data_IF_612226383619
#
_entry.id   IF_612226383619
#
_cell.length_a   1.000
_cell.length_b   1.000
_cell.length_c   1.000
_cell.angle_alpha   90.00
_cell.angle_beta   90.00
_cell.angle_gamma   90.00
#
_symmetry.space_group_name_H-M   'P 1'
#
loop_
_entity.id
_entity.type
_entity.pdbx_description
1 polymer ?
#
# COMPACT_ATOMS: atom_id res chain seq x y z
N UNK A 1 -11.21 -25.10 6.86
CA UNK A 1 -11.63 -24.37 6.44
C UNK A 1 -11.17 -24.26 4.62
N UNK A 2 -9.89 -23.70 4.61
CA UNK A 2 -9.24 -23.72 2.94
C UNK A 2 -9.26 -24.80 2.49
N UNK A 3 -9.06 -26.17 3.49
CA UNK A 3 -8.77 -27.36 2.49
C UNK A 3 -10.55 -28.10 2.44
N UNK A 4 -11.00 -27.61 2.97
CA UNK A 4 -12.32 -28.20 2.63
C UNK A 4 -13.49 -27.36 1.58
N UNK A 5 -13.03 -26.13 1.13
CA UNK A 5 -13.66 -25.39 0.27
C UNK A 5 -13.51 -25.94 -1.19
N UNK A 6 -14.98 -26.18 -1.77
CA UNK A 6 -15.14 -26.39 -3.14
C UNK A 6 -14.28 -25.15 -4.10
N UNK A 7 -14.53 -23.65 -3.71
CA UNK A 7 -14.04 -22.37 -4.24
C UNK A 7 -13.28 -21.68 -3.09
N UNK A 8 -12.60 -21.51 -3.82
CA UNK A 8 -11.87 -20.63 -2.64
C UNK A 8 -11.23 -19.02 -3.48
N UNK A 9 -11.82 -18.23 -3.60
CA UNK A 9 -11.69 -16.93 -3.89
C UNK A 9 -10.27 -16.22 -3.44
N UNK A 10 -9.57 -16.31 -4.57
CA UNK A 10 -8.23 -15.19 -3.85
C UNK A 10 -8.45 -13.69 -4.35
N UNK A 11 -8.49 -12.93 -3.42
CA UNK A 11 -8.75 -11.26 -3.20
C UNK A 11 -7.82 -10.51 -3.06
N UNK A 12 -7.13 -9.47 -4.03
CA UNK A 12 -6.23 -8.65 -3.56
C UNK A 12 -4.70 -9.02 -3.33
N UNK A 13 -4.57 -10.47 -3.95
CA UNK A 13 -3.11 -10.99 -4.26
C UNK A 13 -3.03 -11.65 -5.41
N UNK A 14 -2.06 -11.32 -6.08
CA UNK A 14 -1.65 -12.39 -7.31
C UNK A 14 -0.51 -13.11 -7.06
N UNK A 15 -0.02 -13.53 -6.12
CA UNK A 15 1.37 -14.04 -5.82
C UNK A 15 0.90 -14.80 -4.45
N UNK A 16 1.42 -16.01 -4.33
CA UNK A 16 0.85 -17.43 -3.06
C UNK A 16 2.25 -16.31 -1.86
N UNK A 17 3.20 -15.89 -2.61
CA UNK A 17 4.19 -14.95 -1.69
C UNK A 17 4.03 -14.24 -0.69
N UNK A 18 2.50 -13.29 -0.89
CA UNK A 18 1.88 -11.93 -0.15
C UNK A 18 0.67 -12.58 0.76
N UNK A 19 0.94 -14.35 1.07
CA UNK A 19 -0.55 -14.31 2.08
C UNK A 19 0.40 -15.16 3.10
N UNK A 20 1.80 -15.29 3.34
CA UNK A 20 2.53 -15.64 4.07
C UNK A 20 2.30 -16.77 4.90
N UNK A 21 2.23 -17.33 5.44
CA UNK A 21 1.54 -18.38 6.60
C UNK A 21 0.60 -19.28 5.78
N UNK A 22 -0.32 -18.36 5.25
CA UNK A 22 -1.73 -18.93 4.54
C UNK A 22 -0.93 -19.28 3.04
N UNK A 23 -0.05 -19.16 2.63
CA UNK A 23 0.07 -19.41 1.27
C UNK A 23 0.10 -21.23 0.66
N UNK A 24 0.89 -21.82 1.75
CA UNK A 24 1.09 -23.50 1.62
C UNK A 24 -0.32 -24.31 1.55
N UNK A 25 -1.10 -23.35 2.71
CA UNK A 25 -3.14 -24.25 2.72
C UNK A 25 -3.47 -23.65 1.34
N UNK A 26 -3.08 -22.54 0.87
CA UNK A 26 -4.00 -22.36 -0.50
C UNK A 26 -3.54 -22.73 -1.57
N UNK A 27 -1.89 -23.54 -1.46
CA UNK A 27 -1.55 -23.89 -2.82
C UNK A 27 -2.23 -25.63 -2.98
N UNK A 28 -2.22 -26.06 -1.58
CA UNK A 28 -2.26 -27.33 -1.61
C UNK A 28 -3.66 -27.83 -1.52
N UNK A 29 -4.48 -27.18 -0.82
CA UNK A 29 -6.50 -26.94 -1.61
C UNK A 29 -6.38 -27.41 -2.60
N UNK A 30 -7.75 -28.69 -2.75
CA UNK A 30 -8.54 -29.14 -3.44
C UNK A 30 -9.51 -28.34 -4.12
N UNK A 31 -9.51 -27.49 -3.58
CA UNK A 31 -10.92 -26.68 -3.97
C UNK A 31 -10.61 -25.25 -5.48
N UNK A 32 -11.57 -25.05 -6.24
CA UNK A 32 -11.20 -24.36 -7.62
C UNK A 32 -10.58 -23.12 -6.48
N UNK A 33 -9.44 -22.77 -7.32
CA UNK A 33 -9.26 -21.37 -7.05
C UNK A 33 -9.27 -19.94 -8.18
N UNK A 34 -10.27 -19.38 -7.71
CA UNK A 34 -10.64 -18.01 -8.65
C UNK A 34 -9.84 -16.83 -7.79
N UNK A 35 -8.86 -16.20 -8.58
CA UNK A 35 -8.00 -15.02 -8.47
C UNK A 35 -9.10 -13.47 -9.03
N UNK A 36 -9.14 -12.92 -7.72
CA UNK A 36 -9.88 -11.65 -8.21
C UNK A 36 -8.80 -10.27 -7.71
N UNK A 37 -8.11 -9.43 -8.51
CA UNK A 37 -6.84 -8.58 -8.10
C UNK A 37 -6.40 -7.87 -9.53
N UNK A 38 -6.02 -6.90 -8.86
CA UNK A 38 -5.90 -5.11 -9.56
C UNK A 38 -3.91 -5.59 -9.76
N UNK A 39 -3.11 -6.08 -9.17
CA UNK A 39 -1.75 -5.96 -9.25
C UNK A 39 -1.37 -6.18 -10.42
N UNK A 40 -0.04 -6.00 -10.86
CA UNK A 40 0.90 -6.28 -12.12
C UNK A 40 1.24 -8.08 -11.73
N UNK A 41 1.54 -8.88 -12.81
CA UNK A 41 2.65 -9.79 -12.64
C UNK A 41 1.66 -10.99 -12.14
N UNK A 42 0.39 -11.14 -12.57
CA UNK A 42 -0.20 -12.83 -11.65
C UNK A 42 0.55 -13.58 -12.12
N UNK A 43 0.65 -14.66 -10.99
CA UNK A 43 1.20 -15.64 -10.86
C UNK A 43 -0.33 -17.32 -11.23
N UNK A 44 0.55 -18.14 -12.28
CA UNK A 44 -0.99 -18.91 -12.48
C UNK A 44 -1.02 -20.15 -11.75
N UNK A 45 -1.13 -19.68 -10.29
CA UNK A 45 -1.84 -20.54 -9.48
C UNK A 45 -3.56 -21.11 -9.31
N UNK A 46 -4.34 -20.29 -9.57
CA UNK A 46 -5.57 -20.37 -10.44
C UNK A 46 -6.30 -20.64 -11.23
N UNK A 47 -7.38 -21.48 -11.37
CA UNK A 47 -8.02 -21.99 -12.41
C UNK A 47 -8.49 -20.60 -13.30
N UNK A 48 -9.21 -19.77 -12.31
CA UNK A 48 -9.51 -18.63 -13.27
C UNK A 48 -9.02 -17.33 -12.20
N UNK A 49 -8.67 -16.33 -13.55
CA UNK A 49 -7.91 -15.61 -13.34
C UNK A 49 -9.01 -13.99 -13.77
N UNK A 50 -9.15 -13.07 -12.70
CA UNK A 50 -9.68 -11.82 -13.23
C UNK A 50 -8.62 -10.71 -12.76
N UNK A 51 -7.71 -10.46 -13.58
CA UNK A 51 -6.71 -9.43 -13.01
C UNK A 51 -7.23 -8.20 -14.79
N UNK A 52 -7.10 -7.17 -13.63
CA UNK A 52 -7.45 -5.71 -14.45
C UNK A 52 -6.50 -5.05 -13.48
N UNK A 53 -5.19 -4.78 -13.97
CA UNK A 53 -4.49 -3.61 -13.44
C UNK A 53 -4.39 -2.07 -13.50
N UNK A 54 -5.05 -1.56 -14.50
CA UNK A 54 -6.45 -0.60 -14.88
C UNK A 54 -6.96 0.21 -13.69
N UNK A 55 -7.81 -0.74 -12.92
CA UNK A 55 -8.73 -0.75 -12.32
C UNK A 55 -8.00 0.00 -10.60
N UNK A 56 -8.70 0.36 -9.95
CA UNK A 56 -7.95 1.43 -8.42
C UNK A 56 -8.13 0.45 -7.72
N UNK A 57 -8.72 -0.77 -7.62
CA UNK A 57 -9.03 -1.47 -6.00
C UNK A 57 -9.47 -2.98 -6.64
N UNK A 58 -9.44 -3.99 -6.11
CA UNK A 58 -9.73 -5.12 -6.09
C UNK A 58 -11.15 -5.31 -5.45
N UNK A 59 -11.56 -4.19 -4.76
CA UNK A 59 -12.87 -4.12 -4.40
C UNK A 59 -13.81 -3.36 -5.25
N UNK A 60 -13.18 -2.37 -6.35
CA UNK A 60 -13.95 -1.97 -7.62
C UNK A 60 -14.39 -3.10 -8.13
N UNK A 61 -13.11 -3.93 -8.83
CA UNK A 61 -13.77 -5.13 -9.61
C UNK A 61 -14.77 -5.59 -8.76
N UNK A 62 -14.90 -6.45 -7.50
CA UNK A 62 -15.82 -6.80 -6.77
C UNK A 62 -16.97 -6.22 -6.81
N UNK A 63 -17.13 -4.84 -6.64
CA UNK A 63 -18.37 -4.34 -7.36
C UNK A 63 -18.65 -4.66 -8.66
N UNK A 64 -17.83 -4.69 -9.81
CA UNK A 64 -18.52 -4.86 -11.39
C UNK A 64 -18.82 -6.27 -11.64
N UNK A 65 -18.05 -7.52 -10.43
CA UNK A 65 -18.63 -8.69 -10.59
C UNK A 65 -19.81 -9.17 -10.67
N UNK A 66 -20.35 -8.72 -8.88
CA UNK A 66 -21.59 -8.38 -8.41
C UNK A 66 -22.48 -8.16 -9.34
N UNK A 67 -22.50 -6.97 -10.41
CA UNK A 67 -23.38 -6.34 -11.01
C UNK A 67 -23.43 -7.02 -12.27
N UNK A 68 -22.51 -7.92 -12.63
CA UNK A 68 -22.24 -8.87 -13.90
C UNK A 68 -23.55 -9.65 -13.48
N UNK A 69 -23.37 -10.29 -12.72
CA UNK A 69 -23.93 -11.66 -12.05
C UNK A 69 -25.21 -10.93 -11.76
N UNK A 70 -25.59 -9.84 -11.79
CA UNK A 70 -27.41 -9.91 -11.66
C UNK A 70 -27.63 -9.58 -10.12
N UNK A 71 -26.35 -9.35 -9.56
CA UNK A 71 -26.72 -9.37 -7.69
C UNK A 71 -26.48 -7.91 -7.12
N UNK A 72 -26.58 -6.88 -7.75
CA UNK A 72 -26.70 -5.43 -7.04
C UNK A 72 -27.64 -5.65 -6.16
N UNK A 73 -28.70 -5.83 -6.02
CA UNK A 73 -29.97 -5.72 -4.88
C UNK A 73 -29.07 -6.37 -3.85
N UNK A 74 -28.88 -7.30 -3.62
CA UNK A 74 -28.06 -8.50 -2.65
C UNK A 74 -26.77 -7.98 -1.92
N UNK A 75 -26.58 -6.88 -2.82
CA UNK A 75 -25.50 -6.48 -1.48
C UNK A 75 -26.08 -5.38 -0.54
N UNK A 76 -26.03 -6.26 0.58
CA UNK A 76 -26.30 -5.34 1.99
C UNK A 76 -25.16 -3.98 2.75
N UNK A 77 -25.96 -3.74 3.32
CA UNK A 77 -25.16 -2.04 3.96
C UNK A 77 -23.54 -2.67 4.05
N UNK A 78 -23.52 -3.69 5.11
CA UNK A 78 -22.03 -4.03 5.35
C UNK A 78 -21.28 -4.06 4.24
N UNK A 79 -22.17 -5.43 3.27
CA UNK A 79 -21.26 -5.21 1.77
C UNK A 79 -20.85 -4.14 0.74
N UNK A 80 -21.56 -2.95 1.08
CA UNK A 80 -21.44 -1.89 0.88
C UNK A 80 -20.41 -0.84 1.32
N UNK A 81 -20.23 -0.92 2.64
CA UNK A 81 -19.36 -0.34 3.74
C UNK A 81 -17.75 -1.07 3.29
N UNK A 82 -17.91 -2.30 3.14
CA UNK A 82 -16.34 -2.86 2.60
C UNK A 82 -16.29 -2.79 1.31
N UNK A 83 -17.43 -2.54 0.59
CA UNK A 83 -16.43 -2.48 -1.20
C UNK A 83 -15.99 -0.94 -0.98
N UNK A 84 -16.94 -0.13 -0.67
CA UNK A 84 -16.53 1.38 -0.71
C UNK A 84 -15.39 1.85 0.33
N UNK A 85 -14.93 0.81 1.58
CA UNK A 85 -13.49 0.82 2.18
C UNK A 85 -12.47 0.55 1.39
N UNK A 86 -12.57 -0.69 0.56
CA UNK A 86 -11.51 -0.78 -0.22
C UNK A 86 -11.05 -0.34 -1.00
N UNK A 87 -11.98 0.80 -1.83
CA UNK A 87 -12.12 1.52 -3.01
C UNK A 87 -11.33 2.93 -1.97
N UNK A 88 -12.01 3.15 -0.82
CA UNK A 88 -11.18 4.41 -0.71
C UNK A 88 -9.74 4.29 0.14
N UNK A 89 -9.48 3.14 0.38
CA UNK A 89 -7.96 3.23 0.90
C UNK A 89 -7.08 2.73 -0.21
N UNK A 90 -7.26 2.11 -1.11
CA UNK A 90 -6.43 1.81 -2.28
C UNK A 90 -6.47 3.30 -2.99
N UNK A 91 -7.32 4.21 -2.83
CA UNK A 91 -7.13 5.34 -3.78
C UNK A 91 -6.36 7.17 -3.19
N UNK A 92 -6.41 6.43 -1.28
CA UNK A 92 -6.07 7.46 -0.54
C UNK A 92 -7.32 8.32 -1.05
N UNK A 93 -8.20 8.29 0.15
CA UNK A 93 -9.50 8.53 -0.02
C UNK A 93 -9.66 9.87 -1.59
N UNK A 94 -9.56 8.90 -2.45
CA UNK A 94 -9.70 9.24 -4.07
C UNK A 94 -9.02 10.37 -4.18
N UNK A 95 -7.80 10.45 -3.89
CA UNK A 95 -7.13 11.48 -4.10
C UNK A 95 -6.26 11.43 -5.37
N UNK A 96 -5.86 9.72 -5.55
CA UNK A 96 -5.04 9.24 -6.46
C UNK A 96 -5.77 8.25 -7.40
N UNK A 97 -5.43 7.68 -8.64
CA UNK A 97 -5.74 6.43 -9.83
C UNK A 97 -7.22 6.71 -9.70
N UNK A 98 -7.87 7.74 -9.44
CA UNK A 98 -9.54 7.81 -9.12
C UNK A 98 -10.13 9.12 -10.28
N UNK A 99 -9.32 9.29 -11.24
CA UNK A 99 -9.50 10.04 -12.39
C UNK A 99 -10.83 9.58 -12.78
N UNK A 100 -10.90 7.62 -13.00
CA UNK A 100 -12.23 7.85 -13.77
C UNK A 100 -13.55 7.65 -13.28
N UNK A 101 -14.15 8.40 -13.92
CA UNK A 101 -15.96 8.99 -13.74
C UNK A 101 -16.73 7.75 -13.46
N UNK A 102 -16.68 6.55 -13.69
CA UNK A 102 -16.91 5.52 -13.07
C UNK A 102 -16.55 4.86 -11.31
N UNK A 103 -15.92 5.28 -10.95
CA UNK A 103 -15.74 5.37 -9.82
C UNK A 103 -16.47 5.75 -8.97
N UNK A 104 -16.85 7.15 -9.49
CA UNK A 104 -18.15 7.81 -9.28
C UNK A 104 -19.20 7.59 -9.10
N UNK A 105 -19.60 7.13 -10.06
CA UNK A 105 -20.98 6.66 -10.54
C UNK A 105 -21.15 4.72 -9.37
N UNK A 106 -20.25 4.29 -9.49
CA UNK A 106 -20.14 3.12 -8.31
C UNK A 106 -20.13 4.06 -6.86
N UNK A 107 -19.78 4.91 -5.89
CA UNK A 107 -19.72 5.35 -4.98
C UNK A 107 -20.95 5.80 -4.86
N UNK A 108 -21.92 6.04 -6.17
CA UNK A 108 -23.45 6.72 -6.03
C UNK A 108 -24.18 5.79 -5.84
N UNK A 109 -23.96 4.51 -6.06
CA UNK A 109 -24.54 3.32 -5.78
C UNK A 109 -24.48 2.67 -5.18
N UNK A 110 -23.13 2.55 -4.36
CA UNK A 110 -23.17 2.40 -2.99
C UNK A 110 -23.23 3.23 -1.95
N UNK A 111 -23.97 4.56 -2.01
CA UNK A 111 -24.50 5.33 -1.12
C UNK A 111 -25.75 5.39 -1.23
N UNK A 112 -26.23 4.77 -2.44
CA UNK A 112 -27.76 4.52 -2.27
C UNK A 112 -28.20 3.16 -1.55
N UNK A 113 -27.47 2.82 -1.09
CA UNK A 113 -27.34 1.62 -0.05
C UNK A 113 -27.48 1.85 1.16
N UNK A 114 -27.60 3.78 1.56
CA UNK A 114 -27.29 3.27 3.15
C UNK A 114 -25.64 4.15 3.63
N UNK A 115 -24.77 3.77 2.81
CA UNK A 115 -23.52 3.70 3.64
C UNK A 115 -23.14 5.22 3.81
N UNK A 116 -22.56 5.06 5.12
CA UNK A 116 -22.38 6.62 5.88
C UNK A 116 -20.83 6.99 5.22
N UNK A 117 -20.41 7.29 4.06
CA UNK A 117 -19.18 7.57 3.80
C UNK A 117 -18.16 8.24 4.84
N UNK A 118 -18.45 9.52 5.73
CA UNK A 118 -17.97 10.17 6.54
C UNK A 118 -17.52 9.50 7.60
N UNK A 119 -18.64 8.56 8.07
CA UNK A 119 -18.55 7.99 9.07
C UNK A 119 -17.05 7.10 9.52
N UNK A 120 -17.28 6.28 7.80
CA UNK A 120 -16.08 5.51 7.80
C UNK A 120 -15.10 6.10 7.08
N UNK A 121 -14.79 7.17 6.45
CA UNK A 121 -13.39 7.91 6.46
C UNK A 121 -13.10 8.41 7.64
N UNK A 122 -14.05 9.23 9.17
CA UNK A 122 -13.19 8.77 9.94
C UNK A 122 -12.85 7.88 11.15
N UNK A 123 -13.60 6.41 10.71
CA UNK A 123 -13.23 5.56 11.11
C UNK A 123 -11.75 5.11 10.64
N UNK A 124 -11.37 5.20 9.64
CA UNK A 124 -10.30 4.74 8.43
C UNK A 124 -9.04 6.15 8.72
N UNK A 125 -9.67 7.03 8.77
CA UNK A 125 -8.46 7.89 8.90
C UNK A 125 -7.77 8.73 9.59
N UNK A 126 -9.43 8.94 11.09
CA UNK A 126 -9.08 9.73 11.93
C UNK A 126 -9.26 9.16 13.45
N UNK A 127 -8.62 7.88 13.14
CA UNK A 127 -8.82 7.13 14.42
C UNK A 127 -7.24 6.92 15.60
N UNK A 128 -6.37 8.21 14.72
CA UNK A 128 -5.11 7.86 15.28
C UNK A 128 -4.88 8.36 16.72
N UNK A 129 -3.90 7.21 17.50
CA UNK A 129 -4.08 7.56 18.76
C UNK A 129 -2.54 8.93 19.37
N UNK A 130 -2.72 9.33 20.45
CA UNK A 130 -1.99 10.34 20.17
C UNK A 130 -0.42 10.33 20.30
N UNK A 131 -0.29 8.85 20.59
CA UNK A 131 0.88 8.42 20.72
C UNK A 131 1.67 8.68 19.17
N UNK A 132 0.76 8.01 18.11
CA UNK A 132 1.13 8.36 16.61
C UNK A 132 1.26 9.79 16.08
N UNK A 133 0.23 10.47 16.76
CA UNK A 133 0.64 11.94 16.25
C UNK A 133 1.64 12.66 16.77
N UNK A 134 2.18 12.39 18.14
CA UNK A 134 3.14 12.81 18.82
C UNK A 134 4.44 12.25 18.13
N UNK A 135 4.57 11.15 17.47
CA UNK A 135 5.97 9.84 16.98
C UNK A 135 5.69 10.91 15.16
N UNK A 136 4.24 11.23 14.58
CA UNK A 136 4.35 11.85 13.53
C UNK A 136 5.03 13.10 13.47
N UNK A 137 4.96 14.01 14.61
CA UNK A 137 5.41 15.42 14.99
C UNK A 137 7.31 15.32 14.69
N UNK A 138 7.28 14.38 15.71
CA UNK A 138 8.62 14.23 16.03
C UNK A 138 9.64 14.05 14.90
N UNK A 139 9.03 12.65 13.88
CA UNK A 139 9.77 12.08 12.91
C UNK A 139 9.65 13.59 11.64
N UNK A 140 8.83 14.18 11.67
CA UNK A 140 8.48 15.25 10.23
C UNK A 140 9.37 16.51 10.67
N UNK A 141 9.99 17.02 11.99
CA UNK A 141 10.37 18.06 12.70
C UNK A 141 11.79 17.39 12.84
N UNK A 142 12.46 16.23 13.74
CA UNK A 142 13.66 16.05 14.23
C UNK A 142 14.25 14.67 12.86
N UNK A 143 13.92 14.04 12.28
CA UNK A 143 14.54 12.83 11.57
C UNK A 143 14.14 13.05 10.07
N UNK A 144 13.37 14.02 9.81
CA UNK A 144 12.81 14.66 8.08
C UNK A 144 14.28 14.90 7.76
N UNK A 145 15.25 14.01 6.56
CA UNK A 145 15.75 15.02 5.99
C UNK A 145 15.61 15.16 4.32
N UNK A 146 15.64 16.29 3.66
CA UNK A 146 15.86 17.09 2.36
C UNK A 146 16.69 17.27 1.68
N UNK A 147 16.55 16.30 0.68
CA UNK A 147 17.92 16.62 -0.53
C UNK A 147 17.17 17.24 -1.55
N UNK A 148 16.79 18.62 -1.67
CA UNK A 148 16.38 19.57 -2.72
C UNK A 148 16.94 19.49 -3.77
N UNK A 149 18.39 18.70 -4.07
CA UNK A 149 18.86 18.79 -5.87
C UNK A 149 19.07 17.75 -6.07
N UNK A 150 18.50 16.59 -5.33
CA UNK A 150 17.55 15.09 -5.79
C UNK A 150 16.25 14.96 -5.97
N UNK A 151 15.71 16.43 -5.59
CA UNK A 151 14.36 16.40 -5.43
C UNK A 151 13.59 14.98 -4.26
N UNK A 152 14.35 14.58 -3.41
CA UNK A 152 13.61 13.93 -2.62
C UNK A 152 14.05 14.25 -0.92
N UNK A 153 13.46 13.14 -0.24
CA UNK A 153 13.59 12.92 1.60
C UNK A 153 13.66 11.54 1.92
N UNK A 154 14.29 11.77 3.12
CA UNK A 154 14.72 10.54 3.60
C UNK A 154 14.07 10.42 5.18
N UNK A 155 13.40 9.64 5.71
CA UNK A 155 12.88 9.32 6.93
C UNK A 155 13.96 8.15 7.87
N UNK A 156 14.77 8.24 9.17
CA UNK A 156 15.23 7.34 9.85
C UNK A 156 14.82 7.22 10.79
N UNK A 157 13.73 6.11 11.83
CA UNK A 157 13.48 6.30 12.61
C UNK A 157 14.19 4.61 13.45
N UNK A 158 14.89 4.87 14.42
CA UNK A 158 15.23 3.44 15.40
C UNK A 158 13.64 2.81 16.19
N UNK A 159 14.51 1.84 16.99
CA UNK A 159 13.66 0.91 17.80
C UNK A 159 13.35 1.61 18.98
N UNK A 160 14.52 2.57 19.53
CA UNK A 160 14.49 3.20 20.37
C UNK A 160 13.61 4.15 20.59
N UNK A 161 13.56 5.05 19.85
CA UNK A 161 12.59 6.29 19.00
C UNK A 161 11.40 5.71 19.41
N UNK A 162 11.05 4.76 18.86
CA UNK A 162 9.62 4.04 18.42
C UNK A 162 9.24 4.06 19.77
N UNK A 163 10.04 3.06 20.62
CA UNK A 163 9.84 3.13 22.01
C UNK A 163 9.07 4.69 22.93
N UNK A 164 9.67 5.40 22.93
CA UNK A 164 9.77 6.82 23.49
C UNK A 164 7.98 6.80 23.36
N UNK A 165 7.62 6.96 22.26
CA UNK A 165 6.13 6.61 21.75
C UNK A 165 5.18 5.98 22.22
N UNK A 166 5.53 4.91 22.57
CA UNK A 166 4.43 3.52 22.70
C UNK A 166 3.80 2.98 20.98
N UNK A 167 5.27 3.27 20.42
CA UNK A 167 5.23 2.93 19.05
C UNK A 167 3.89 1.48 19.25
N UNK A 168 3.28 1.64 18.41
CA UNK A 168 2.24 0.17 17.71
C UNK A 168 2.51 -0.14 16.47
N UNK A 169 2.03 -1.40 16.35
CA UNK A 169 2.44 -1.96 14.47
C UNK A 169 1.00 -1.08 13.88
N UNK A 170 1.56 -0.54 13.14
CA UNK A 170 1.06 0.58 12.29
C UNK A 170 0.91 1.95 12.36
N UNK A 171 1.35 2.63 13.65
CA UNK A 171 1.71 3.68 13.44
C UNK A 171 2.31 4.37 12.66
N UNK A 172 3.34 4.26 12.33
CA UNK A 172 4.00 5.23 10.79
C UNK A 172 3.59 4.84 9.59
N UNK A 173 2.11 3.97 8.94
CA UNK A 173 1.40 3.92 8.01
C UNK A 173 1.11 5.64 7.56
N UNK A 174 1.78 5.31 6.30
CA UNK A 174 1.76 6.71 5.71
C UNK A 174 2.53 8.10 5.80
N UNK A 175 3.50 7.31 6.48
CA UNK A 175 4.50 8.51 7.32
C UNK A 175 5.47 9.01 5.78
N UNK A 176 5.83 7.53 4.57
CA UNK A 176 6.18 7.90 3.99
C UNK A 176 6.19 8.72 2.84
N UNK A 177 4.81 8.94 2.83
CA UNK A 177 3.70 10.09 2.11
C UNK A 177 4.15 11.79 1.87
N UNK A 178 4.43 11.95 3.56
CA UNK A 178 4.12 13.36 4.11
C UNK A 178 5.29 14.02 3.29
N UNK A 179 6.75 13.90 2.94
CA UNK A 179 7.10 14.50 1.94
C UNK A 179 6.98 14.99 0.83
N UNK A 180 6.25 13.90 -0.08
CA UNK A 180 5.99 14.61 -1.30
C UNK A 180 4.59 15.26 -1.31
N UNK A 181 3.92 15.86 -0.31
CA UNK A 181 3.54 17.11 0.21
C UNK A 181 4.14 18.10 -0.19
N UNK A 182 5.74 18.37 -0.59
CA UNK A 182 6.54 19.59 -0.32
C UNK A 182 6.60 19.63 -1.89
N UNK A 183 6.71 20.83 -2.38
CA UNK A 183 7.13 21.83 -3.65
C UNK A 183 7.92 21.07 -4.03
N UNK A 184 8.23 20.19 -5.54
CA UNK A 184 9.61 20.22 -5.70
C UNK A 184 9.99 18.52 -5.30
N UNK A 185 9.53 17.85 -4.38
CA UNK A 185 9.72 16.85 -4.00
C UNK A 185 9.31 15.60 -4.55
N UNK A 186 9.81 14.88 -5.43
CA UNK A 186 9.20 13.29 -5.67
C UNK A 186 9.43 12.04 -5.51
N UNK A 187 10.38 11.79 -4.55
CA UNK A 187 10.94 10.84 -4.24
C UNK A 187 11.46 10.72 -2.93
N UNK A 188 10.76 9.65 -1.71
CA UNK A 188 10.32 9.56 -0.31
C UNK A 188 10.86 8.64 -0.01
N UNK A 189 11.77 8.16 0.89
CA UNK A 189 12.16 7.14 1.63
C UNK A 189 12.04 6.87 3.32
N UNK A 190 11.04 6.05 3.50
CA UNK A 190 11.55 5.57 5.32
C UNK A 190 12.15 4.48 5.47
N UNK A 191 12.58 4.67 6.19
CA UNK A 191 13.85 3.60 6.91
C UNK A 191 13.71 3.70 8.26
N UNK A 192 12.91 2.07 8.86
CA UNK A 192 12.22 2.18 9.90
C UNK A 192 12.99 0.43 10.31
N UNK A 193 13.85 0.73 11.72
CA UNK A 193 14.11 -0.31 12.77
C UNK A 193 12.64 -1.40 13.08
N UNK A 194 12.67 -2.42 12.23
CA UNK A 194 11.93 -3.47 12.94
C UNK A 194 12.01 -3.99 14.48
N UNK A 195 10.83 -3.91 15.22
CA UNK A 195 10.61 -4.13 16.73
C UNK A 195 10.74 -5.97 17.18
N UNK A 196 10.71 -6.60 15.88
CA UNK A 196 10.65 -8.21 16.31
C UNK A 196 11.77 -8.68 15.71
N UNK A 197 12.54 -8.16 14.61
CA UNK A 197 13.42 -9.05 13.99
C UNK A 197 14.71 -7.20 13.85
N UNK A 198 15.84 -8.13 13.69
CA UNK A 198 16.89 -7.26 13.65
C UNK A 198 17.27 -6.96 12.22
N UNK A 199 16.31 -6.16 11.05
CA UNK A 199 16.11 -5.58 10.02
C UNK A 199 15.99 -4.22 9.86
N UNK A 200 16.31 -3.75 8.93
CA UNK A 200 15.62 -2.21 8.37
C UNK A 200 14.35 -2.50 7.70
N UNK A 201 13.00 -2.53 7.87
CA UNK A 201 11.95 -1.52 6.78
C UNK A 201 12.00 -0.63 6.29
N UNK A 202 12.05 -0.79 4.81
CA UNK A 202 12.19 0.45 3.45
C UNK A 202 10.88 0.32 3.42
N UNK A 203 10.51 1.41 3.47
CA UNK A 203 9.17 2.22 2.41
C UNK A 203 9.71 3.29 1.74
N UNK A 204 9.17 2.98 0.02
CA UNK A 204 9.70 3.78 -0.83
C UNK A 204 8.07 4.57 -1.42
N UNK A 205 8.23 5.67 -2.05
CA UNK A 205 7.32 5.98 -2.42
C UNK A 205 7.65 7.26 -3.27
N UNK A 206 7.11 7.37 -4.78
CA UNK A 206 7.24 8.84 -5.65
C UNK A 206 5.61 9.39 -6.00
N UNK A 207 6.50 10.24 -6.88
CA UNK A 207 5.23 10.73 -7.69
C UNK A 207 5.53 10.71 -9.17
N UNK A 208 4.72 10.63 -10.11
CA UNK A 208 5.03 11.01 -11.76
C UNK A 208 5.67 9.78 -12.15
N UNK A 209 6.69 9.77 -13.40
CA UNK A 209 7.12 8.44 -13.41
C UNK A 209 8.70 8.10 -12.78
N UNK A 210 8.78 8.39 -11.65
CA UNK A 210 9.85 7.75 -11.17
C UNK A 210 9.89 7.09 -10.65
N UNK A 211 10.66 5.71 -10.96
CA UNK A 211 10.27 4.09 -10.63
C UNK A 211 11.11 3.78 -9.67
N UNK A 212 10.16 3.93 -8.43
CA UNK A 212 10.65 3.59 -6.74
C UNK A 212 10.80 2.30 -6.44
N UNK A 213 10.23 1.25 -7.54
CA UNK A 213 10.23 0.11 -7.58
C UNK A 213 11.51 -0.93 -8.04
N UNK A 214 12.27 -0.12 -8.90
CA UNK A 214 13.58 -0.35 -9.45
C UNK A 214 14.10 -0.24 -8.01
N UNK A 215 14.26 1.14 -7.52
CA UNK A 215 15.33 1.38 -6.35
C UNK A 215 15.03 0.32 -5.34
N UNK A 216 13.68 0.36 -4.79
CA UNK A 216 13.38 -0.93 -3.71
C UNK A 216 14.63 -2.39 -4.69
N UNK A 217 14.09 -2.31 -5.41
CA UNK A 217 14.45 -3.85 -6.18
C UNK A 217 16.31 -3.84 -6.08
N UNK A 218 16.99 -2.76 -6.24
CA UNK A 218 18.51 -2.96 -6.88
C UNK A 218 18.89 -2.24 -5.17
N UNK A 219 17.91 -1.11 -4.07
CA UNK A 219 19.22 -1.57 -3.40
C UNK A 219 18.77 -1.94 -1.39
N UNK A 220 17.17 -2.32 -1.88
CA UNK A 220 16.86 -2.94 -0.55
C UNK A 220 16.17 -4.08 -0.24
N UNK A 221 16.59 -5.05 -1.42
CA UNK A 221 15.84 -6.73 -1.32
C UNK A 221 14.50 -6.43 -1.32
N UNK A 222 13.90 -5.13 -2.25
CA UNK A 222 12.35 -5.70 -2.18
C UNK A 222 11.19 -5.25 -3.78
N UNK A 223 10.60 -4.47 -3.71
CA UNK A 223 9.84 -4.47 -4.98
C UNK A 223 8.78 -3.98 -4.70
N UNK A 224 7.33 -3.68 -5.70
CA UNK A 224 5.69 -2.96 -5.84
C UNK A 224 5.82 -2.48 -6.97
N UNK A 225 4.99 -1.65 -6.91
CA UNK A 225 3.67 -0.67 -7.63
C UNK A 225 5.49 0.33 -8.03
N UNK A 226 5.16 0.73 -9.58
CA UNK A 226 6.17 2.23 -10.03
C UNK A 226 6.32 3.61 -9.17
N UNK A 227 5.25 3.40 -7.87
CA UNK A 227 5.02 4.36 -6.79
C UNK A 227 5.00 4.29 -5.71
N UNK A 228 4.83 3.23 -5.57
CA UNK A 228 4.81 2.36 -4.18
C UNK A 228 5.29 1.12 -4.08
N UNK A 229 6.44 1.48 -3.02
CA UNK A 229 7.31 -0.12 -3.28
C UNK A 229 7.98 -0.15 -1.35
N UNK A 230 7.91 -1.26 -1.34
CA UNK A 230 8.56 -1.86 -0.02
C UNK A 230 9.56 -2.62 -0.11
N UNK A 231 10.49 -2.79 0.84
CA UNK A 231 11.86 -3.23 0.93
C UNK A 231 13.03 -4.03 2.16
N UNK A 232 13.44 -4.56 2.45
CA UNK A 232 14.34 -5.30 3.39
C UNK A 232 15.97 -4.76 3.66
N UNK A 233 16.30 -4.38 4.65
CA UNK A 233 17.33 -4.31 4.80
C UNK A 233 18.12 -4.85 5.98
N UNK A 234 19.51 -5.78 5.93
CA UNK A 234 20.01 -6.50 6.68
C UNK A 234 21.53 -5.91 7.12
N UNK A 235 21.32 -4.73 8.01
CA UNK A 235 22.48 -4.19 8.39
C UNK A 235 21.93 -3.12 9.24
N UNK A 236 23.15 -1.72 9.45
CA UNK A 236 22.70 -1.05 10.23
C UNK A 236 22.24 0.51 9.80
N UNK A 237 21.52 1.06 10.50
CA UNK A 237 20.48 2.66 9.52
C UNK A 237 21.94 3.14 8.57
N UNK A 238 22.70 3.25 9.29
CA UNK A 238 23.93 4.30 9.00
C UNK A 238 24.28 3.40 7.14
N UNK A 239 24.61 2.06 7.20
CA UNK A 239 24.71 1.59 5.84
C UNK A 239 23.47 1.57 5.16
N UNK A 240 22.45 1.30 5.30
CA UNK A 240 20.79 1.53 4.85
C UNK A 240 21.19 2.90 4.32
N UNK A 241 21.41 4.27 4.76
CA UNK A 241 21.24 5.73 4.68
C UNK A 241 22.75 5.81 3.50
N UNK A 242 23.87 5.58 3.51
CA UNK A 242 24.12 5.62 2.36
C UNK A 242 23.75 4.55 1.23
N UNK A 243 23.42 3.73 1.08
CA UNK A 243 22.50 2.85 0.04
C UNK A 243 21.71 4.02 -0.46
N UNK A 244 20.86 5.08 0.09
CA UNK A 244 20.11 5.35 -0.25
C UNK A 244 20.53 6.44 -1.03
N UNK A 245 21.88 7.21 -0.20
CA UNK A 245 22.75 8.41 -1.31
C UNK A 245 23.41 7.85 -2.28
N UNK A 246 23.82 6.19 -2.39
CA UNK A 246 23.85 5.36 -3.65
C UNK A 246 22.86 5.73 -5.14
N UNK A 247 21.60 5.34 -4.15
CA UNK A 247 20.53 5.27 -5.08
C UNK A 247 20.14 6.73 -5.84
N UNK A 248 20.24 8.00 -4.63
CA UNK A 248 20.32 8.55 -5.53
C UNK A 248 20.72 9.63 -6.54
N UNK A 249 22.63 9.49 -6.24
CA UNK A 249 23.27 9.64 -7.39
C UNK A 249 23.22 8.91 -8.70
N UNK A 250 22.74 7.57 -8.41
CA UNK A 250 22.49 6.84 -9.85
C UNK A 250 21.54 6.87 -10.17
N UNK A 251 20.23 7.11 -9.91
CA UNK A 251 18.80 7.49 -10.11
C UNK A 251 18.69 9.48 -11.01
N UNK A 252 19.69 10.24 -10.33
CA UNK A 252 19.82 11.42 -10.25
C UNK A 252 18.92 12.26 -11.73
N UNK A 253 19.50 11.84 -13.04
CA UNK A 253 18.94 11.80 -14.28
C UNK A 253 17.12 11.67 -14.27
N UNK A 254 16.91 10.77 -14.00
CA UNK A 254 15.59 10.36 -13.80
C UNK A 254 14.37 11.59 -12.45
N UNK A 255 15.67 11.70 -11.05
CA UNK A 255 14.54 12.50 -10.53
C UNK A 255 14.77 13.60 -10.97
N UNK A 256 15.58 14.48 -11.62
CA UNK A 256 15.08 15.75 -12.16
C UNK A 256 14.66 15.98 -13.65
N UNK A 257 13.93 14.52 -14.00
CA UNK A 257 13.55 15.37 -15.21
C UNK A 257 11.67 14.56 -15.03
N UNK A 258 11.44 14.19 -13.46
CA UNK A 258 9.56 14.09 -13.63
C UNK A 258 9.48 15.40 -12.83
#
# INVERSE_FOLDING_TARGET
LIAEADVICCLDFNALSRIDQMAEAVRTAQGRKVMIDHHLNPEPFCRVTISHPEISSTSELIFRLICRLGCFDDITLEGAECIYTGMMTDTGGFTYNSNNREIYFIISELLSKGIDKDDIYHKVFNTYSEGRLRLMGYVLYEKMQVYPQFRAALICLSKEEQGRFRYVKGDTEGFVNIPLQMKGICFSVFLREDTEKNMIKVSLRSVGAFPCNQVATEFFNGGGHLNASGGEFYGTMDEAVDLFKQALVKYESLLLKN
#
